data_IF_622134024683
#
_entry.id   IF_622134024683
#
_cell.length_a   1.000
_cell.length_b   1.000
_cell.length_c   1.000
_cell.angle_alpha   90.00
_cell.angle_beta   90.00
_cell.angle_gamma   90.00
#
_symmetry.space_group_name_H-M   'P 1'
#
loop_
_entity.id
_entity.type
_entity.pdbx_description
1 polymer ?
#
# COMPACT_ATOMS: atom_id res chain seq x y z
N UNK A 1 18.48 65.82 17.16
CA UNK A 1 18.75 64.04 17.16
C UNK A 1 17.63 63.57 17.24
N UNK A 2 17.74 63.07 15.81
CA UNK A 2 16.91 61.94 14.92
C UNK A 2 17.52 60.98 14.56
N UNK A 3 17.44 59.45 14.82
CA UNK A 3 17.94 58.45 14.33
C UNK A 3 17.70 57.72 13.43
N UNK A 4 17.80 57.28 12.27
CA UNK A 4 17.41 56.33 10.99
C UNK A 4 17.53 55.40 11.21
N UNK A 5 16.25 54.71 10.65
CA UNK A 5 16.56 53.31 10.98
C UNK A 5 16.98 52.63 9.31
N UNK A 6 17.91 51.45 10.29
CA UNK A 6 18.84 50.86 8.95
C UNK A 6 17.50 49.56 8.46
N UNK A 7 17.46 49.93 6.96
CA UNK A 7 17.33 48.87 6.05
C UNK A 7 18.14 47.92 5.87
N UNK A 8 17.59 46.27 6.73
CA UNK A 8 18.15 45.23 6.07
C UNK A 8 17.73 45.25 4.40
N UNK A 9 18.49 44.66 3.72
CA UNK A 9 18.64 44.30 2.80
C UNK A 9 19.13 42.93 2.52
N UNK A 10 17.45 42.43 2.09
CA UNK A 10 17.83 40.56 2.18
C UNK A 10 18.32 40.55 0.38
N UNK A 11 19.15 40.02 0.59
CA UNK A 11 19.74 39.51 -0.84
C UNK A 11 19.10 38.42 -1.29
N UNK A 12 17.84 38.01 -2.20
CA UNK A 12 17.94 37.35 -3.08
C UNK A 12 18.97 36.28 -4.01
N UNK A 13 18.85 35.26 -4.07
CA UNK A 13 19.78 34.53 -4.88
C UNK A 13 20.22 33.07 -4.76
N UNK A 14 19.46 32.41 -3.77
CA UNK A 14 19.55 30.92 -4.21
C UNK A 14 18.79 30.26 -5.39
N UNK A 15 19.21 30.45 -6.67
CA UNK A 15 18.24 29.25 -7.55
C UNK A 15 18.60 27.87 -7.07
N UNK A 16 17.97 26.93 -7.00
CA UNK A 16 18.32 25.41 -7.02
C UNK A 16 19.08 25.15 -7.97
N UNK A 17 20.38 24.29 -8.09
CA UNK A 17 20.71 23.88 -8.75
C UNK A 17 20.03 22.86 -9.64
N UNK A 18 19.49 23.25 -10.69
CA UNK A 18 18.86 22.61 -11.83
C UNK A 18 19.48 20.85 -11.54
N UNK A 19 18.65 19.71 -10.94
CA UNK A 19 19.21 18.71 -10.55
C UNK A 19 17.72 17.45 -10.33
N UNK A 20 17.43 16.49 -11.59
CA UNK A 20 16.60 15.68 -11.28
C UNK A 20 15.68 15.81 -9.94
N UNK A 21 14.85 15.70 -10.18
CA UNK A 21 13.85 15.26 -8.82
C UNK A 21 14.06 13.87 -8.14
N UNK A 22 14.06 13.80 -6.85
CA UNK A 22 14.11 12.85 -5.98
C UNK A 22 13.87 11.47 -6.67
N UNK A 23 12.84 11.38 -6.86
CA UNK A 23 11.05 10.69 -8.16
C UNK A 23 11.84 10.17 -9.31
N UNK A 24 12.47 11.30 -9.82
CA UNK A 24 13.27 10.75 -11.41
C UNK A 24 14.82 10.21 -11.03
N UNK A 25 15.47 10.35 -9.66
CA UNK A 25 16.28 9.23 -9.46
C UNK A 25 16.25 8.43 -9.00
N UNK A 26 14.80 8.32 -8.47
CA UNK A 26 14.87 7.12 -7.88
C UNK A 26 14.44 5.90 -8.75
N UNK A 27 13.55 6.58 -10.26
CA UNK A 27 12.72 5.62 -11.21
C UNK A 27 14.02 4.96 -12.07
N UNK A 28 15.15 5.94 -11.82
CA UNK A 28 16.17 5.40 -12.54
C UNK A 28 17.32 4.57 -11.56
N UNK A 29 17.19 3.72 -10.55
CA UNK A 29 17.48 3.20 -9.61
C UNK A 29 16.69 1.92 -9.45
N UNK A 30 17.68 0.73 -9.82
CA UNK A 30 17.13 -0.79 -8.70
C UNK A 30 18.01 -1.05 -7.61
N UNK A 31 18.67 -0.44 -7.17
CA UNK A 31 19.79 -1.13 -6.47
C UNK A 31 20.30 0.01 -5.57
N UNK A 32 21.01 -0.50 -4.77
CA UNK A 32 21.49 0.59 -3.27
C UNK A 32 22.85 1.27 -4.05
N UNK A 33 23.60 0.66 -4.70
CA UNK A 33 25.11 0.68 -5.49
C UNK A 33 24.46 2.23 -6.42
N UNK A 34 23.70 2.13 -7.37
CA UNK A 34 22.82 3.01 -8.15
C UNK A 34 22.83 4.46 -7.59
N UNK A 35 22.90 4.69 -6.19
CA UNK A 35 22.97 6.11 -5.68
C UNK A 35 24.20 6.47 -5.29
N UNK A 36 25.05 5.74 -4.91
CA UNK A 36 26.90 6.44 -4.92
C UNK A 36 27.40 7.62 -5.69
N UNK A 37 27.37 8.11 -4.78
CA UNK A 37 27.69 10.01 -5.34
C UNK A 37 26.77 10.88 -5.61
N UNK A 38 25.53 9.97 -5.83
CA UNK A 38 24.15 10.92 -5.54
C UNK A 38 23.83 11.84 -4.10
N UNK A 39 23.23 12.86 -4.37
CA UNK A 39 22.90 14.05 -3.13
C UNK A 39 21.14 13.72 -3.47
N UNK A 40 20.67 13.87 -2.88
CA UNK A 40 19.18 13.45 -2.61
C UNK A 40 19.02 14.69 -1.57
N UNK A 41 17.40 15.46 -2.52
CA UNK A 41 16.86 16.86 -1.39
C UNK A 41 16.30 15.83 -0.09
N UNK A 42 16.46 17.16 0.92
CA UNK A 42 15.80 16.84 2.02
C UNK A 42 14.63 17.40 2.06
N UNK A 43 13.06 16.65 2.12
CA UNK A 43 11.84 16.58 1.97
C UNK A 43 11.32 17.54 3.61
N UNK A 44 10.83 18.37 4.08
CA UNK A 44 10.10 18.71 4.99
C UNK A 44 8.35 18.20 4.84
N UNK A 45 7.60 18.01 6.22
CA UNK A 45 6.47 17.77 5.81
C UNK A 45 5.64 18.55 4.95
N UNK A 46 4.50 18.40 4.10
CA UNK A 46 3.82 19.65 3.43
C UNK A 46 4.71 19.96 2.72
N UNK A 47 5.52 19.64 2.09
CA UNK A 47 6.13 20.90 1.15
C UNK A 47 5.32 21.41 0.32
N UNK A 48 5.37 22.66 -0.36
CA UNK A 48 4.73 23.10 -1.23
C UNK A 48 4.22 22.56 -2.57
N UNK A 49 5.40 21.05 -3.00
CA UNK A 49 5.22 20.37 -3.67
C UNK A 49 4.01 18.67 -3.59
N UNK A 50 4.00 18.68 -2.46
CA UNK A 50 2.60 18.24 -1.58
C UNK A 50 1.26 18.47 -2.36
N UNK A 51 0.93 17.31 -2.92
CA UNK A 51 -0.50 17.10 -3.49
C UNK A 51 -1.33 16.61 -3.19
N UNK A 52 -2.94 16.41 -3.03
CA UNK A 52 -3.75 15.21 -2.40
C UNK A 52 -3.38 14.46 -3.63
N UNK A 53 -2.87 14.04 -4.32
CA UNK A 53 -3.03 12.08 -5.13
C UNK A 53 -1.40 12.25 -4.86
N UNK A 54 -0.62 13.07 -4.29
CA UNK A 54 0.64 12.13 -4.03
C UNK A 54 0.81 12.40 -2.61
N UNK A 55 -0.22 12.44 -1.42
CA UNK A 55 0.60 11.83 -0.41
C UNK A 55 1.14 10.90 0.54
N UNK A 56 1.65 9.84 -0.40
CA UNK A 56 2.20 8.70 -0.23
C UNK A 56 3.98 9.24 -0.83
N UNK A 57 3.94 10.10 -1.27
CA UNK A 57 4.95 11.02 -1.98
C UNK A 57 6.58 11.26 -0.92
N UNK A 58 7.56 11.47 -0.98
CA UNK A 58 7.86 12.25 0.00
C UNK A 58 8.17 13.48 0.19
N UNK A 59 7.79 14.32 -0.49
CA UNK A 59 7.33 15.73 -0.42
C UNK A 59 6.63 15.70 0.51
N UNK A 60 5.40 14.91 0.71
CA UNK A 60 4.27 14.99 1.79
C UNK A 60 4.74 14.59 2.89
N UNK A 61 5.07 13.02 3.08
CA UNK A 61 5.64 12.41 4.27
C UNK A 61 6.53 12.82 5.00
N UNK A 62 7.14 13.83 4.89
CA UNK A 62 9.03 13.78 5.38
C UNK A 62 10.40 12.82 4.46
N UNK A 63 10.95 13.44 4.02
CA UNK A 63 12.42 12.45 3.88
C UNK A 63 12.14 11.12 5.19
N UNK A 64 11.97 11.86 6.59
CA UNK A 64 11.94 10.60 7.73
C UNK A 64 11.40 9.45 7.18
N UNK A 65 9.90 9.98 7.57
CA UNK A 65 9.05 8.55 7.53
C UNK A 65 8.95 8.17 6.26
N UNK A 66 8.63 9.02 5.04
CA UNK A 66 8.79 8.02 3.79
C UNK A 66 10.25 6.78 3.47
N UNK A 67 10.97 6.62 4.02
CA UNK A 67 12.12 6.32 3.97
C UNK A 67 11.95 4.50 4.39
N UNK A 68 10.83 4.55 5.30
CA UNK A 68 10.66 3.43 6.60
C UNK A 68 9.47 2.60 5.71
N UNK A 69 9.45 2.61 4.01
CA UNK A 69 7.79 3.04 3.41
C UNK A 69 8.21 2.07 2.42
N UNK A 70 7.29 1.08 2.08
CA UNK A 70 7.62 0.13 1.18
C UNK A 70 8.46 -1.11 0.94
N UNK A 71 8.98 -0.72 -0.57
CA UNK A 71 10.07 -1.52 -0.50
C UNK A 71 11.94 -0.70 -0.56
N UNK A 72 11.58 0.63 -0.04
CA UNK A 72 12.30 1.75 0.55
C UNK A 72 13.31 1.49 0.98
N UNK A 73 13.52 0.36 2.07
CA UNK A 73 14.57 -0.30 2.78
C UNK A 73 15.83 -1.14 2.23
N UNK A 74 14.66 -2.25 1.00
CA UNK A 74 15.81 -3.02 0.08
C UNK A 74 16.41 -2.47 -0.97
N UNK A 75 15.55 -0.99 -1.12
CA UNK A 75 16.09 -0.27 -2.77
C UNK A 75 17.65 0.35 -2.25
N UNK A 76 17.52 1.03 -1.23
CA UNK A 76 18.55 1.95 -0.11
C UNK A 76 19.30 0.91 0.21
N UNK A 77 19.33 -0.06 0.88
CA UNK A 77 19.51 -0.71 1.62
C UNK A 77 19.53 -0.86 3.17
N UNK A 78 19.10 0.40 3.35
CA UNK A 78 18.68 0.57 5.03
C UNK A 78 17.90 1.91 4.74
N UNK A 79 17.11 2.28 5.64
CA UNK A 79 16.12 3.20 6.41
C UNK A 79 17.95 4.57 6.70
N UNK A 80 18.67 4.25 7.06
CA UNK A 80 19.60 4.96 7.31
C UNK A 80 20.77 5.13 6.63
N UNK A 81 21.00 4.17 5.46
CA UNK A 81 21.83 4.66 4.21
C UNK A 81 20.67 5.80 3.94
N UNK A 82 19.76 5.30 3.19
CA UNK A 82 18.37 6.55 2.85
C UNK A 82 18.58 7.57 3.52
N UNK A 83 18.88 8.21 5.08
CA UNK A 83 19.09 9.40 5.18
C UNK A 83 20.54 9.80 4.78
N UNK A 84 21.60 9.46 4.69
CA UNK A 84 23.01 9.93 4.23
C UNK A 84 23.30 10.60 3.08
N UNK A 85 22.21 9.79 1.81
CA UNK A 85 21.91 10.58 0.93
C UNK A 85 21.34 11.80 0.80
N UNK A 86 20.66 11.99 2.05
CA UNK A 86 20.21 13.61 2.02
C UNK A 86 20.76 14.28 2.75
N UNK A 87 21.19 15.94 2.74
CA UNK A 87 21.90 16.69 3.95
C UNK A 87 20.81 16.70 4.74
N UNK A 88 20.95 16.29 6.00
CA UNK A 88 20.78 17.14 7.36
C UNK A 88 20.26 18.10 7.54
N UNK A 89 19.12 18.78 7.40
CA UNK A 89 19.02 20.21 8.49
C UNK A 89 19.49 20.52 9.23
N UNK A 90 20.66 21.47 9.30
CA UNK A 90 21.53 21.92 9.99
C UNK A 90 20.20 22.44 11.39
N UNK A 91 19.21 23.06 10.41
CA UNK A 91 18.24 23.68 12.19
C UNK A 91 17.06 22.91 12.04
N UNK A 92 16.28 23.16 12.77
CA UNK A 92 14.56 22.47 13.12
C UNK A 92 14.26 23.77 12.00
N UNK A 93 12.88 22.92 11.16
CA UNK A 93 11.84 24.12 10.61
C UNK A 93 11.43 25.05 12.12
N UNK A 94 11.18 26.08 11.76
CA UNK A 94 10.36 27.38 12.36
C UNK A 94 9.36 26.99 12.96
N UNK A 95 8.88 26.93 13.99
CA UNK A 95 6.94 26.49 14.63
C UNK A 95 6.69 27.44 13.65
N UNK A 96 5.55 27.52 13.42
CA UNK A 96 4.55 28.24 12.69
C UNK A 96 2.96 27.85 13.51
N UNK A 97 2.65 29.35 13.51
CA UNK A 97 1.10 29.38 13.82
C UNK A 97 0.31 28.95 13.36
N UNK A 98 -0.87 29.00 13.21
CA UNK A 98 -2.08 28.91 12.15
C UNK A 98 -1.74 29.86 11.41
N UNK A 99 -2.49 29.87 9.95
CA UNK A 99 -2.35 30.81 9.43
C UNK A 99 -3.58 31.73 9.45
N UNK A 100 -3.48 32.98 8.90
CA UNK A 100 -4.51 33.87 8.56
C UNK A 100 -6.17 33.56 8.34
N UNK A 101 -6.95 33.53 8.92
CA UNK A 101 -8.35 33.28 8.29
C UNK A 101 -8.00 33.65 6.85
N UNK A 102 -8.66 32.45 6.51
CA UNK A 102 -9.48 32.51 4.66
C UNK A 102 -8.40 31.69 4.09
N UNK A 103 -7.22 31.16 4.51
CA UNK A 103 -6.12 30.52 4.05
C UNK A 103 -6.74 29.20 3.44
N UNK A 104 -6.78 28.81 2.64
CA UNK A 104 -7.19 27.00 2.13
C UNK A 104 -6.29 26.06 1.71
N UNK A 105 -5.22 26.35 1.27
CA UNK A 105 -3.56 25.29 0.84
C UNK A 105 -3.30 24.57 2.43
N UNK A 106 -2.77 23.57 1.98
CA UNK A 106 -2.69 22.46 3.38
C UNK A 106 -0.97 22.25 3.25
N UNK A 107 -0.72 23.61 3.14
CA UNK A 107 0.95 23.67 3.63
C UNK A 107 1.15 23.98 5.00
N UNK A 108 2.10 23.30 5.74
CA UNK A 108 2.48 23.84 7.52
C UNK A 108 1.66 25.33 7.60
N UNK A 109 2.10 26.40 7.06
CA UNK A 109 2.48 27.89 7.11
C UNK A 109 0.79 28.41 7.23
N UNK A 110 -0.22 27.45 6.23
CA UNK A 110 -1.75 28.07 6.22
C UNK A 110 -2.50 26.68 7.88
N UNK A 111 -1.79 25.38 8.07
CA UNK A 111 -2.41 24.50 8.87
C UNK A 111 -2.20 25.12 10.16
N UNK A 112 -0.96 25.43 10.73
CA UNK A 112 0.24 25.53 11.11
C UNK A 112 0.76 24.04 11.97
N UNK A 113 1.87 24.10 12.15
CA UNK A 113 2.57 22.98 12.62
C UNK A 113 2.14 22.33 13.64
N UNK A 114 1.57 22.10 14.54
CA UNK A 114 0.23 21.54 15.46
C UNK A 114 -0.22 20.81 14.79
N UNK A 115 -1.33 21.16 13.92
CA UNK A 115 -2.16 20.26 12.88
C UNK A 115 -1.78 19.63 11.86
N UNK A 116 -0.31 19.92 11.46
CA UNK A 116 0.31 19.49 10.18
C UNK A 116 1.22 17.95 11.31
N UNK A 117 2.13 18.37 12.17
CA UNK A 117 2.45 17.01 12.84
C UNK A 117 1.50 15.88 13.24
N UNK A 118 0.28 16.39 14.03
CA UNK A 118 -1.03 15.93 14.16
C UNK A 118 -1.10 14.86 13.32
N UNK A 119 -1.27 15.08 11.89
CA UNK A 119 -1.86 14.82 10.73
C UNK A 119 -0.69 13.87 10.16
N UNK A 120 0.86 14.49 10.21
CA UNK A 120 1.96 13.16 10.00
C UNK A 120 2.17 12.18 10.76
N UNK A 121 1.68 12.19 12.07
CA UNK A 121 2.02 10.98 13.00
C UNK A 121 0.64 9.82 12.70
N UNK A 122 -0.18 10.72 12.35
CA UNK A 122 -1.99 9.40 12.10
C UNK A 122 -1.62 8.60 10.57
N UNK A 123 -0.98 9.98 9.66
CA UNK A 123 -0.34 8.95 8.28
C UNK A 123 1.10 7.99 8.07
N UNK A 124 1.52 8.48 9.40
CA UNK A 124 3.06 7.32 9.45
C UNK A 124 2.69 6.26 10.08
N UNK A 125 1.76 6.33 10.79
CA UNK A 125 1.13 5.27 11.85
C UNK A 125 -0.29 4.30 10.90
N UNK A 126 -0.61 4.98 10.01
CA UNK A 126 -1.34 4.26 9.07
C UNK A 126 -0.44 3.69 7.86
N UNK A 127 0.22 4.27 7.47
CA UNK A 127 1.01 3.63 6.11
C UNK A 127 2.05 2.79 6.62
N UNK A 128 2.94 2.64 8.09
CA UNK A 128 3.76 1.16 8.96
C UNK A 128 3.36 0.14 8.81
N UNK A 129 1.93 0.01 8.89
CA UNK A 129 0.97 -1.08 9.49
C UNK A 129 0.35 -1.10 8.48
N UNK A 130 -0.57 -0.55 7.43
CA UNK A 130 -1.60 -1.28 6.58
C UNK A 130 -0.54 -1.42 5.50
N UNK A 131 0.58 -2.09 5.95
CA UNK A 131 1.01 -3.31 5.17
C UNK A 131 0.71 -3.84 4.66
N UNK A 132 -0.34 -4.66 4.14
CA UNK A 132 -0.69 -5.83 4.43
C UNK A 132 0.93 -6.84 3.61
N UNK A 133 1.25 -7.83 4.11
CA UNK A 133 2.18 -8.78 4.24
C UNK A 133 1.97 -9.71 3.13
N UNK A 134 1.73 -8.82 1.68
CA UNK A 134 1.78 -9.53 0.64
C UNK A 134 2.70 -11.16 0.78
N UNK A 135 3.64 -11.07 0.79
CA UNK A 135 4.54 -11.96 1.06
C UNK A 135 4.09 -13.68 2.37
N UNK A 136 3.42 -13.04 3.20
CA UNK A 136 2.46 -14.07 3.84
C UNK A 136 1.22 -14.44 3.38
N UNK A 137 0.49 -13.38 2.39
CA UNK A 137 -0.71 -13.87 1.55
C UNK A 137 -0.02 -14.69 0.72
N UNK A 138 1.29 -14.79 -0.17
CA UNK A 138 1.77 -15.83 -1.51
C UNK A 138 2.33 -16.86 -0.54
N UNK A 139 3.03 -17.07 0.81
CA UNK A 139 3.11 -17.88 1.54
C UNK A 139 2.53 -18.66 1.85
N UNK A 140 0.72 -18.07 2.00
CA UNK A 140 -0.05 -19.18 2.92
C UNK A 140 -0.55 -19.43 0.99
N UNK A 141 -0.77 -19.01 -0.09
CA UNK A 141 -1.27 -19.88 -1.20
C UNK A 141 0.13 -20.87 -1.90
N UNK A 142 1.27 -20.47 -1.59
CA UNK A 142 2.09 -21.59 -2.05
C UNK A 142 1.84 -22.87 -0.89
N UNK A 143 1.75 -22.65 0.20
CA UNK A 143 1.21 -23.73 1.47
C UNK A 143 0.79 -24.66 0.61
N UNK A 144 -0.69 -24.01 0.66
CA UNK A 144 -2.03 -24.56 0.26
C UNK A 144 -1.60 -25.88 -1.10
N UNK A 145 -0.58 -25.12 -1.79
CA UNK A 145 -0.68 -26.10 -3.62
C UNK A 145 0.34 -27.39 -2.90
N UNK A 146 1.62 -26.98 -1.69
CA UNK A 146 2.20 -27.90 -1.66
C UNK A 146 1.77 -29.06 -1.04
N UNK A 147 0.06 -28.73 -0.08
CA UNK A 147 -0.50 -29.95 0.32
C UNK A 147 -1.51 -31.06 -0.57
N UNK A 148 -0.83 -30.26 -2.02
CA UNK A 148 -1.94 -31.25 -3.09
C UNK A 148 -0.96 -32.41 -3.69
N UNK A 149 0.61 -32.28 -3.10
CA UNK A 149 1.43 -33.32 -3.71
C UNK A 149 1.42 -32.79 -5.62
N UNK A 150 1.39 -31.98 -6.23
CA UNK A 150 1.46 -31.35 -7.48
C UNK A 150 2.73 -30.40 -6.93
N UNK A 151 4.12 -30.83 -7.34
CA UNK A 151 5.27 -29.60 -7.94
C UNK A 151 4.76 -28.94 -8.32
N UNK A 152 5.33 -27.43 -8.84
CA UNK A 152 5.31 -26.50 -9.52
C UNK A 152 5.30 -27.05 -10.80
N UNK A 153 4.37 -26.65 -11.84
CA UNK A 153 4.72 -26.42 -13.28
C UNK A 153 5.80 -26.17 -13.56
N UNK A 154 6.88 -26.41 -13.97
CA UNK A 154 8.17 -25.91 -14.31
C UNK A 154 7.57 -25.48 -15.82
N UNK A 155 7.89 -24.07 -16.28
CA UNK A 155 7.85 -23.19 -17.26
C UNK A 155 8.52 -23.88 -17.99
N UNK A 156 7.75 -25.23 -19.26
CA UNK A 156 8.22 -26.01 -20.00
C UNK A 156 8.72 -25.10 -21.35
N UNK A 157 9.44 -24.33 -21.61
CA UNK A 157 9.59 -23.64 -22.78
C UNK A 157 9.87 -24.73 -24.01
N UNK A 158 9.22 -25.20 -24.00
CA UNK A 158 10.20 -26.36 -25.50
C UNK A 158 8.94 -26.87 -26.08
N UNK A 159 9.07 -26.73 -27.44
CA UNK A 159 8.10 -27.34 -28.94
C UNK A 159 7.59 -28.69 -28.62
N UNK A 160 5.82 -28.76 -29.26
CA UNK A 160 5.49 -29.94 -28.98
C UNK A 160 5.69 -30.92 -29.48
N UNK A 161 6.33 -32.13 -28.40
CA UNK A 161 6.87 -33.67 -29.09
C UNK A 161 5.54 -34.29 -28.90
N UNK A 162 5.46 -34.99 -30.03
CA UNK A 162 4.11 -35.81 -30.57
C UNK A 162 4.55 -37.18 -29.57
N UNK A 163 3.98 -37.47 -28.40
CA UNK A 163 4.27 -38.47 -27.82
C UNK A 163 2.98 -39.81 -27.92
N UNK A 164 3.06 -40.98 -28.97
CA UNK A 164 2.44 -41.83 -28.76
C UNK A 164 2.24 -43.22 -27.37
N UNK A 165 1.30 -42.19 -26.51
CA UNK A 165 1.33 -43.00 -25.23
C UNK A 165 -0.37 -43.36 -24.87
N UNK A 166 -0.62 -44.33 -24.75
CA UNK A 166 -1.98 -45.40 -24.29
C UNK A 166 -2.88 -43.90 -23.16
N UNK A 167 -4.21 -44.15 -23.61
CA UNK A 167 -5.27 -42.87 -23.23
C UNK A 167 -4.60 -42.82 -21.08
N UNK A 168 -4.65 -41.96 -21.13
CA UNK A 168 -4.16 -41.07 -19.57
C UNK A 168 -5.55 -41.28 -19.20
N UNK A 169 -5.78 -41.77 -18.06
CA UNK A 169 -7.00 -41.37 -17.46
C UNK A 169 -7.35 -39.17 -17.02
N UNK A 170 -8.48 -38.99 -17.26
CA UNK A 170 -8.38 -37.71 -17.14
C UNK A 170 -8.07 -37.46 -15.77
N UNK A 171 -7.48 -36.72 -16.77
CA UNK A 171 -6.74 -35.68 -15.39
C UNK A 171 -8.15 -34.79 -14.56
N UNK A 172 -8.00 -35.17 -13.20
CA UNK A 172 -8.54 -34.54 -12.80
C UNK A 172 -8.55 -32.91 -12.85
N UNK A 173 -9.78 -32.28 -13.42
CA UNK A 173 -9.47 -30.89 -13.51
C UNK A 173 -9.03 -29.67 -12.48
N UNK A 174 -7.95 -29.35 -12.86
CA UNK A 174 -7.08 -28.41 -11.73
C UNK A 174 -7.72 -26.98 -11.35
N UNK A 175 -7.70 -26.41 -10.57
CA UNK A 175 -7.94 -24.96 -10.87
C UNK A 175 -7.65 -23.75 -11.60
N UNK A 176 -7.98 -23.19 -12.31
CA UNK A 176 -7.78 -22.30 -13.34
C UNK A 176 -8.54 -20.85 -12.79
N UNK A 177 -7.64 -19.99 -13.62
CA UNK A 177 -8.40 -18.11 -13.33
C UNK A 177 -9.41 -18.07 -14.35
N UNK A 178 -9.72 -17.29 -14.59
CA UNK A 178 -10.81 -16.94 -15.70
C UNK A 178 -9.40 -16.25 -16.97
N UNK A 179 -9.61 -17.03 -18.35
CA UNK A 179 -8.66 -16.85 -19.34
C UNK A 179 -9.91 -15.58 -20.35
N UNK A 180 -9.29 -14.34 -20.53
CA UNK A 180 -10.93 -13.74 -21.31
C UNK A 180 -10.45 -13.56 -22.65
N UNK A 181 -8.81 -13.54 -22.53
CA UNK A 181 -8.59 -13.69 -23.99
C UNK A 181 -8.92 -14.88 -25.30
N UNK A 182 -9.75 -16.18 -24.52
CA UNK A 182 -9.74 -17.29 -24.79
C UNK A 182 -11.74 -17.17 -25.58
N UNK A 183 -12.14 -16.13 -24.86
CA UNK A 183 -13.58 -16.31 -24.61
C UNK A 183 -14.39 -14.92 -25.64
N UNK A 184 -14.36 -15.55 -26.85
CA UNK A 184 -15.17 -14.79 -27.76
C UNK A 184 -16.47 -14.77 -28.19
N UNK A 185 -17.33 -15.92 -27.88
CA UNK A 185 -18.04 -16.56 -28.08
C UNK A 185 -18.16 -17.78 -28.36
N UNK A 186 -19.25 -18.38 -28.34
CA UNK A 186 -20.52 -19.64 -27.62
C UNK A 186 -18.91 -20.12 -26.46
N UNK A 187 -19.16 -20.69 -25.34
CA UNK A 187 -18.32 -20.82 -24.44
C UNK A 187 -18.17 -20.18 -23.43
N UNK A 188 -18.76 -18.96 -23.19
CA UNK A 188 -18.61 -18.13 -21.89
C UNK A 188 -18.96 -18.34 -21.23
N UNK A 189 -19.83 -20.02 -20.78
CA UNK A 189 -20.11 -20.91 -19.80
C UNK A 189 -19.70 -21.62 -19.15
N UNK A 190 -18.26 -21.59 -20.24
CA UNK A 190 -17.24 -22.94 -19.72
C UNK A 190 -15.75 -22.75 -18.77
N UNK A 191 -15.54 -23.58 -17.54
CA UNK A 191 -14.60 -23.09 -16.81
C UNK A 191 -13.78 -22.44 -16.90
N UNK A 192 -12.72 -22.51 -18.61
CA UNK A 192 -11.52 -21.37 -18.73
C UNK A 192 -11.89 -20.29 -18.74
N UNK A 193 -13.13 -19.64 -19.15
CA UNK A 193 -13.75 -18.62 -19.50
C UNK A 193 -14.42 -18.00 -17.95
N UNK A 194 -14.62 -18.08 -17.07
CA UNK A 194 -15.48 -18.41 -15.61
C UNK A 194 -14.48 -18.39 -14.55
N UNK A 195 -13.16 -18.99 -14.99
CA UNK A 195 -12.53 -19.87 -13.89
C UNK A 195 -12.66 -20.54 -12.83
N UNK A 196 -12.45 -21.42 -12.42
CA UNK A 196 -12.88 -22.33 -11.49
C UNK A 196 -13.84 -22.21 -9.82
N UNK A 197 -13.77 -20.74 -10.12
CA UNK A 197 -14.88 -20.42 -8.49
C UNK A 197 -15.95 -19.71 -9.59
N UNK A 198 -16.29 -18.77 -10.33
CA UNK A 198 -17.51 -18.88 -10.69
C UNK A 198 -18.40 -19.54 -11.64
N UNK A 199 -16.96 -21.09 -11.99
CA UNK A 199 -17.49 -22.17 -12.23
C UNK A 199 -18.10 -22.94 -11.47
N UNK A 200 -17.73 -23.15 -10.83
CA UNK A 200 -18.20 -24.00 -9.56
C UNK A 200 -19.35 -23.06 -8.53
N UNK A 201 -19.00 -22.10 -8.67
CA UNK A 201 -21.03 -21.43 -8.49
C UNK A 201 -21.59 -21.41 -9.13
N UNK A 202 -21.58 -21.82 -10.13
CA UNK A 202 -22.90 -21.76 -11.38
C UNK A 202 -23.30 -22.57 -11.54
N UNK A 203 -22.32 -24.80 -12.03
CA UNK A 203 -22.27 -25.55 -12.56
C UNK A 203 -22.00 -26.40 -11.48
N UNK A 204 -21.28 -26.38 -9.95
CA UNK A 204 -20.87 -27.50 -9.36
C UNK A 204 -21.93 -28.25 -8.46
N UNK A 205 -23.32 -27.75 -8.21
CA UNK A 205 -24.27 -28.47 -8.03
C UNK A 205 -25.58 -29.17 -9.17
N UNK A 206 -24.80 -28.66 -10.45
CA UNK A 206 -25.77 -29.27 -11.43
C UNK A 206 -25.06 -30.77 -11.99
N UNK A 207 -23.56 -30.60 -11.81
CA UNK A 207 -22.54 -31.73 -12.23
C UNK A 207 -22.53 -32.45 -10.96
N UNK A 208 -23.68 -32.60 -9.96
CA UNK A 208 -23.01 -33.25 -8.98
C UNK A 208 -21.87 -32.90 -8.10
N UNK A 209 -21.15 -32.04 -8.01
CA UNK A 209 -20.16 -32.17 -7.47
C UNK A 209 -20.29 -31.12 -6.19
N UNK A 210 -21.16 -30.76 -5.87
CA UNK A 210 -21.73 -30.46 -4.32
C UNK A 210 -22.08 -28.88 -4.69
N UNK A 211 -21.92 -28.31 -3.37
CA UNK A 211 -21.70 -26.76 -3.27
C UNK A 211 -20.44 -26.24 -3.44
N UNK A 212 -20.11 -25.02 -4.19
CA UNK A 212 -19.09 -24.34 -3.92
C UNK A 212 -17.81 -24.96 -3.59
N UNK A 213 -17.70 -24.74 -2.58
CA UNK A 213 -16.34 -25.36 -1.77
C UNK A 213 -16.27 -27.10 -1.78
N UNK A 214 -16.87 -27.96 -1.91
CA UNK A 214 -17.08 -29.23 -2.50
C UNK A 214 -16.52 -28.92 -4.00
N UNK A 215 -16.94 -28.51 -5.00
CA UNK A 215 -16.49 -28.45 -6.41
C UNK A 215 -15.20 -27.56 -6.35
N UNK A 216 -14.96 -27.07 -5.48
CA UNK A 216 -13.88 -26.29 -5.77
C UNK A 216 -12.70 -26.95 -4.80
N UNK A 217 -12.66 -27.94 -3.67
CA UNK A 217 -12.02 -28.85 -3.31
C UNK A 217 -11.82 -30.50 -4.23
N UNK A 218 -12.30 -30.46 -5.10
CA UNK A 218 -12.36 -31.62 -6.18
C UNK A 218 -11.32 -30.91 -7.39
N UNK A 219 -11.05 -29.53 -7.64
CA UNK A 219 -10.37 -29.05 -8.15
C UNK A 219 -8.84 -28.65 -7.27
N UNK A 220 -8.33 -28.98 -6.44
CA UNK A 220 -7.74 -29.01 -5.53
C UNK A 220 -7.82 -27.48 -4.87
N UNK A 221 -8.68 -27.17 -4.58
CA UNK A 221 -8.68 -25.56 -4.15
C UNK A 221 -9.76 -25.60 -3.00
N UNK A 222 -8.99 -25.95 -1.36
CA UNK A 222 -9.57 -25.82 -0.07
C UNK A 222 -9.67 -24.34 0.11
N UNK A 223 -10.81 -23.52 -0.64
CA UNK A 223 -11.87 -22.31 -0.12
C UNK A 223 -11.71 -22.24 1.20
N UNK A 224 -12.38 -23.19 2.00
CA UNK A 224 -12.66 -23.28 3.64
C UNK A 224 -11.68 -22.80 4.68
N UNK A 225 -10.46 -23.89 4.15
CA UNK A 225 -9.51 -23.69 4.76
C UNK A 225 -8.61 -22.26 4.48
N UNK A 226 -8.97 -21.95 3.14
CA UNK A 226 -8.38 -20.86 3.07
C UNK A 226 -8.77 -19.32 3.87
N UNK A 227 -10.34 -19.64 4.04
CA UNK A 227 -11.02 -18.25 4.24
C UNK A 227 -10.78 -18.27 5.78
N UNK A 228 -10.55 -19.53 6.08
CA UNK A 228 -10.33 -19.63 7.72
C UNK A 228 -8.94 -18.78 8.16
N UNK A 229 -8.21 -19.07 7.69
CA UNK A 229 -6.60 -18.95 7.60
C UNK A 229 -6.25 -17.41 7.39
N UNK A 230 -6.96 -17.20 6.30
CA UNK A 230 -7.01 -15.60 5.66
C UNK A 230 -7.45 -14.39 6.82
N UNK A 231 -8.72 -14.94 7.34
CA UNK A 231 -9.20 -14.35 8.37
C UNK A 231 -8.73 -14.33 9.62
N UNK A 232 -7.88 -15.71 10.21
CA UNK A 232 -7.08 -15.81 11.45
C UNK A 232 -5.60 -15.01 10.77
N UNK A 233 -4.93 -15.04 10.18
CA UNK A 233 -3.52 -14.29 9.66
C UNK A 233 -3.74 -13.14 9.15
N UNK A 234 -4.79 -12.59 8.36
CA UNK A 234 -4.45 -11.39 7.76
C UNK A 234 -5.44 -10.00 8.71
N UNK A 235 -7.27 -11.00 8.69
CA UNK A 235 -8.10 -10.04 8.82
C UNK A 235 -8.23 -9.42 10.49
N UNK A 236 -7.54 -10.21 11.20
CA UNK A 236 -7.40 -10.49 13.19
C UNK A 236 -6.15 -9.86 13.39
N UNK A 237 -5.45 -9.55 12.83
CA UNK A 237 -4.30 -8.43 13.44
C UNK A 237 -4.42 -7.29 12.67
N UNK A 238 -4.87 -7.02 11.38
CA UNK A 238 -5.35 -6.10 10.78
C UNK A 238 -6.04 -5.24 11.35
N UNK A 239 -7.48 -5.65 11.96
CA UNK A 239 -8.61 -5.54 13.05
C UNK A 239 -7.82 -4.27 13.91
N UNK A 240 -6.87 -5.60 15.06
CA UNK A 240 -6.14 -5.15 15.82
C UNK A 240 -5.78 -3.67 16.03
N UNK A 241 -4.96 -3.66 14.77
CA UNK A 241 -4.16 -2.28 14.20
C UNK A 241 -4.74 -1.36 14.35
N UNK A 242 -5.80 -1.19 13.51
CA UNK A 242 -6.97 -0.38 13.62
C UNK A 242 -7.60 -0.06 14.53
N UNK A 243 -7.94 -0.56 15.70
CA UNK A 243 -8.33 -0.20 16.89
C UNK A 243 -7.56 0.51 17.31
N UNK A 244 -6.42 -0.19 17.47
CA UNK A 244 -5.03 0.52 18.25
C UNK A 244 -4.95 2.38 17.73
N UNK A 245 -5.19 2.10 16.19
CA UNK A 245 -4.83 3.67 15.93
C UNK A 245 -5.87 4.29 16.52
N UNK A 246 -7.13 4.04 15.79
CA UNK A 246 -8.42 4.47 16.27
C UNK A 246 -8.64 5.46 17.50
N UNK A 247 -8.12 4.17 18.76
CA UNK A 247 -7.41 4.95 19.53
C UNK A 247 -6.29 6.30 19.89
N UNK A 248 -4.97 6.26 18.78
CA UNK A 248 -4.23 6.92 18.93
C UNK A 248 -4.71 8.38 18.70
N UNK A 249 -5.77 8.43 17.05
CA UNK A 249 -6.21 9.38 16.37
C UNK A 249 -7.22 10.08 17.36
N UNK A 250 -7.76 9.16 18.09
CA UNK A 250 -8.74 9.90 18.91
C UNK A 250 -8.20 10.48 20.10
N UNK A 251 -6.63 9.92 20.84
CA UNK A 251 -6.56 10.57 21.73
C UNK A 251 -5.20 11.96 21.16
N UNK A 252 -4.88 12.09 20.30
CA UNK A 252 -4.07 12.90 19.62
C UNK A 252 -4.84 14.54 19.48
N UNK A 253 -6.27 13.82 19.00
CA UNK A 253 -7.53 15.10 18.49
C UNK A 253 -7.98 15.69 19.85
N UNK A 254 -7.73 15.36 20.84
CA UNK A 254 -8.55 15.43 21.88
C UNK A 254 -7.40 15.88 22.37
N UNK A 255 -6.28 15.79 22.74
CA UNK A 255 -4.66 16.54 23.83
C UNK A 255 -5.09 17.96 22.54
N UNK A 256 -4.50 17.73 21.01
CA UNK A 256 -4.73 19.38 20.23
C UNK A 256 -5.78 20.19 20.64
N UNK A 257 -7.35 19.62 21.18
CA UNK A 257 -8.26 20.38 21.28
C UNK A 257 -8.08 20.98 22.56
N UNK A 258 -7.55 20.40 23.69
CA UNK A 258 -7.32 21.11 24.92
C UNK A 258 -5.84 21.99 24.94
N UNK A 259 -4.98 21.72 24.01
CA UNK A 259 -3.91 23.06 23.67
C UNK A 259 -4.73 24.13 23.16
N UNK A 260 -5.31 24.13 22.89
CA UNK A 260 -5.99 24.72 21.99
C UNK A 260 -7.31 25.67 22.57
N UNK A 261 -7.53 25.53 24.35
CA UNK A 261 -8.43 25.68 25.05
C UNK A 261 -10.21 25.50 24.37
N UNK A 262 -10.12 24.35 23.58
CA UNK A 262 -11.02 24.20 23.02
C UNK A 262 -12.32 24.28 24.11
N UNK A 263 -13.74 24.27 23.51
CA UNK A 263 -14.59 23.48 24.40
C UNK A 263 -15.20 22.16 24.61
N UNK A 264 -16.22 21.58 25.37
CA UNK A 264 -16.79 20.42 25.10
C UNK A 264 -17.19 20.35 23.87
N UNK A 265 -17.55 21.56 23.13
CA UNK A 265 -18.40 21.00 21.88
C UNK A 265 -17.46 21.06 20.79
N UNK A 266 -16.18 21.54 20.85
CA UNK A 266 -15.39 21.84 19.23
C UNK A 266 -14.85 20.27 19.58
N UNK A 267 -14.27 19.62 21.07
CA UNK A 267 -13.46 18.66 20.53
C UNK A 267 -13.73 17.30 20.64
N UNK A 268 -15.53 16.66 20.78
CA UNK A 268 -15.93 15.81 20.12
C UNK A 268 -16.33 15.98 18.27
N UNK A 269 -16.49 17.24 17.80
CA UNK A 269 -16.32 17.16 16.29
C UNK A 269 -14.61 16.89 15.68
N UNK A 270 -13.68 17.80 16.52
CA UNK A 270 -12.29 17.33 16.17
C UNK A 270 -12.39 16.01 16.22
N UNK A 271 -12.62 15.33 16.89
CA UNK A 271 -11.83 13.72 17.31
C UNK A 271 -12.88 12.60 16.01
N UNK A 272 -14.44 13.25 15.64
CA UNK A 272 -15.10 12.60 14.30
C UNK A 272 -14.47 13.17 13.64
N UNK A 273 -14.17 14.13 13.10
CA UNK A 273 -13.05 14.86 11.91
C UNK A 273 -12.16 13.72 11.43
N UNK A 274 -11.56 13.74 12.69
CA UNK A 274 -9.87 13.09 12.43
C UNK A 274 -10.15 11.44 12.29
N UNK A 275 -11.34 10.82 13.13
CA UNK A 275 -11.42 9.47 13.20
C UNK A 275 -11.73 8.89 11.90
N UNK A 276 -12.70 10.24 11.52
CA UNK A 276 -13.58 9.96 9.64
C UNK A 276 -12.47 9.62 8.48
N UNK A 277 -11.58 10.71 9.02
CA UNK A 277 -10.55 10.88 7.78
C UNK A 277 -9.56 9.61 7.46
N UNK A 278 -9.45 9.33 9.13
CA UNK A 278 -8.71 8.06 9.36
C UNK A 278 -9.52 6.66 8.83
N UNK A 279 -10.43 6.65 9.30
CA UNK A 279 -11.04 5.15 8.59
C UNK A 279 -11.35 5.29 6.87
N UNK A 280 -11.67 6.42 6.35
CA UNK A 280 -11.58 6.60 4.61
C UNK A 280 -10.29 6.48 4.30
N UNK A 281 -9.13 7.14 4.79
CA UNK A 281 -7.65 6.01 4.06
C UNK A 281 -7.31 5.01 4.64
N UNK A 282 -7.93 3.98 6.14
CA UNK A 282 -8.37 2.50 5.69
C UNK A 282 -8.72 1.96 4.94
N UNK A 283 -10.11 2.56 4.84
CA UNK A 283 -10.83 1.78 4.14
C UNK A 283 -9.93 2.14 2.35
N UNK A 284 -9.81 2.56 1.56
CA UNK A 284 -9.07 3.07 0.38
C UNK A 284 -7.72 1.94 0.47
N UNK A 285 -6.92 1.95 1.32
CA UNK A 285 -5.82 1.08 1.64
C UNK A 285 -6.27 -0.22 1.43
N UNK A 286 -6.61 -1.29 2.51
CA UNK A 286 -7.40 -2.26 2.35
C UNK A 286 -8.16 -2.77 1.28
N UNK A 287 -8.91 -1.31 0.66
CA UNK A 287 -9.20 -2.21 -0.48
C UNK A 287 -8.16 -2.62 -1.52
N UNK A 288 -7.67 -1.69 -1.21
CA UNK A 288 -6.74 -1.94 -3.00
C UNK A 288 -5.48 -3.04 -2.45
N UNK A 289 -4.93 -3.27 -1.57
CA UNK A 289 -4.22 -4.13 -0.72
C UNK A 289 -4.84 -5.83 -0.77
N UNK A 290 -6.12 -5.57 -0.26
CA UNK A 290 -7.09 -6.55 -0.16
C UNK A 290 -6.88 -7.34 -1.27
N UNK A 291 -7.31 -6.13 -2.40
CA UNK A 291 -7.21 -6.97 -3.97
C UNK A 291 -6.21 -7.39 -4.63
N UNK A 292 -5.44 -6.45 -4.47
CA UNK A 292 -3.94 -6.83 -5.41
C UNK A 292 -3.11 -8.02 -4.38
N UNK A 293 -3.58 -8.16 -3.06
CA UNK A 293 -2.72 -9.69 -2.48
C UNK A 293 -3.81 -10.79 -2.99
N UNK A 294 -4.95 -10.57 -2.92
CA UNK A 294 -5.73 -11.85 -3.72
C UNK A 294 -5.31 -12.13 -4.57
N UNK A 295 -5.49 -11.38 -5.85
CA UNK A 295 -4.65 -11.26 -7.34
C UNK A 295 -3.60 -11.82 -7.42
N UNK A 296 -2.88 -11.50 -6.36
CA UNK A 296 -1.16 -12.11 -6.69
C UNK A 296 -0.65 -13.31 -5.96
N UNK A 297 -1.49 -13.72 -5.02
CA UNK A 297 -1.28 -15.26 -4.28
C UNK A 297 -2.14 -16.03 -5.20
N UNK A 298 -3.42 -16.06 -5.73
CA UNK A 298 -4.44 -16.65 -6.83
C UNK A 298 -3.92 -17.00 -7.95
N UNK A 299 -2.75 -16.19 -8.45
CA UNK A 299 -1.66 -16.06 -9.54
C UNK A 299 -0.59 -17.23 -9.60
N UNK A 300 -0.03 -16.61 -8.38
CA UNK A 300 0.80 -17.65 -8.17
C UNK A 300 0.37 -19.00 -7.47
N UNK A 301 -0.91 -19.10 -7.36
CA UNK A 301 -1.66 -20.72 -7.00
C UNK A 301 -1.86 -21.13 -8.23
N UNK A 302 -2.73 -20.73 -9.47
CA UNK A 302 -2.78 -21.00 -10.68
C UNK A 302 -1.59 -21.47 -11.38
N UNK A 303 -0.76 -20.73 -10.97
CA UNK A 303 0.54 -20.43 -12.23
C UNK A 303 0.03 -19.91 -12.86
N UNK A 304 -0.86 -19.18 -13.06
CA UNK A 304 -1.65 -18.01 -14.37
C UNK A 304 -1.31 -16.74 -14.18
N UNK A 305 -0.99 -15.70 -15.04
CA UNK A 305 -1.47 -14.39 -14.59
C UNK A 305 -2.77 -14.23 -14.67
N UNK A 306 -3.23 -13.31 -13.97
CA UNK A 306 -4.23 -12.08 -14.31
C UNK A 306 -4.24 -10.21 -14.60
N UNK A 307 -4.81 -10.69 -15.71
CA UNK A 307 -4.47 -9.32 -16.59
C UNK A 307 -3.98 -7.95 -16.22
#
# INVERSE_FOLDING_TARGET
>A
MAGTPLLFNAKVGDKPAGGSSNKDIEAACSSPECFEGKKLSYYIAYSPECTKDHHAEEVCLVSDAWRGHGNRPELYGSKQKCLELRPTPQRKAPWQPEGKAGCTDETEACLGTEVVCSILLNEILVAQNIEFDIDNFEKLCLWQRSKQGNSPPKEDNSPPKESNNPPKQPEKPLFQLPNLESCSKPGADEEPCLGSIQWCDKHGQQQGLGNKYACLLTRGFDLKTFEDTFRKRLIAPVKEGILTWAQNVTKNAAIREILLNATSETTPKAITTDLSGFMDKVKGSLQRQTLEGVRKGLEKYAGQKLF
#
